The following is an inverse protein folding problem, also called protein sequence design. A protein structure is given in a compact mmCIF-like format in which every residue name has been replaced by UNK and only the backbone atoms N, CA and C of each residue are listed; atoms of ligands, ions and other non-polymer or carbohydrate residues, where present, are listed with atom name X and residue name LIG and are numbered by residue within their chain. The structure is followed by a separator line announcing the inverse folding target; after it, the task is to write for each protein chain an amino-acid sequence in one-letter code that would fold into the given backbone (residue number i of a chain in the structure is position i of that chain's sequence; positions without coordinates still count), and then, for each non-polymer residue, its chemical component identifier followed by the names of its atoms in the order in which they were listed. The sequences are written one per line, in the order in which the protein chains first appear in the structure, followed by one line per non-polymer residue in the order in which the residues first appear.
data_IF_388043283474
#
_entry.id   IF_388043283474
#
_cell.length_a   1.000
_cell.length_b   1.000
_cell.length_c   1.000
_cell.angle_alpha   90.00
_cell.angle_beta   90.00
_cell.angle_gamma   90.00
#
_symmetry.space_group_name_H-M   'P 1'
#
loop_
_entity.id
_entity.type
_entity.pdbx_description
1 polymer ?
#
# COMPACT_ATOMS: atom_id res chain seq x y z
N UNK A 1 -17.00 -7.51 3.73
CA UNK A 1 -16.60 -6.74 2.67
C UNK A 1 -16.29 -8.17 1.90
N UNK A 2 -16.78 -8.86 0.90
CA UNK A 2 -16.61 -9.70 -0.15
C UNK A 2 -15.43 -8.91 -1.49
N UNK A 3 -14.66 -9.31 -1.80
CA UNK A 3 -14.09 -8.59 -3.27
C UNK A 3 -13.76 -9.57 -3.99
N UNK A 4 -14.25 -9.11 -5.23
CA UNK A 4 -14.21 -9.90 -6.64
C UNK A 4 -12.93 -10.16 -7.33
N UNK A 5 -11.93 -9.39 -6.85
CA UNK A 5 -10.37 -9.20 -7.72
C UNK A 5 -9.65 -8.13 -6.85
N UNK A 6 -8.51 -8.50 -6.47
CA UNK A 6 -7.31 -8.10 -6.11
C UNK A 6 -6.55 -7.26 -7.53
N UNK A 7 -5.94 -5.97 -7.43
CA UNK A 7 -5.21 -5.31 -8.13
C UNK A 7 -3.87 -5.33 -7.38
N UNK A 8 -2.66 -6.05 -7.69
CA UNK A 8 -1.22 -5.49 -7.02
C UNK A 8 -0.56 -4.27 -7.80
N UNK A 9 0.10 -3.19 -7.22
CA UNK A 9 -0.32 -1.76 -7.66
C UNK A 9 1.31 -1.66 -7.77
N UNK A 10 1.82 -1.46 -8.79
CA UNK A 10 3.69 -0.85 -8.92
C UNK A 10 3.83 0.27 -8.99
N UNK A 11 4.88 1.14 -8.33
CA UNK A 11 5.46 2.31 -9.16
C UNK A 11 6.44 2.40 -9.17
N UNK A 12 6.51 2.45 -11.23
CA UNK A 12 7.98 2.11 -11.63
C UNK A 12 8.77 3.44 -12.02
N UNK A 13 9.95 3.39 -12.25
CA UNK A 13 10.91 4.21 -12.36
C UNK A 13 9.86 5.87 -12.89
N UNK A 14 9.34 5.34 -14.57
CA UNK A 14 8.93 6.12 -15.20
C UNK A 14 7.53 7.09 -14.18
N UNK A 15 7.54 6.53 -13.52
CA UNK A 15 6.61 7.77 -12.43
C UNK A 15 7.04 8.28 -11.68
N UNK A 16 8.31 7.68 -10.85
CA UNK A 16 8.76 8.61 -9.79
C UNK A 16 9.77 9.70 -10.13
N UNK A 17 9.87 10.50 -9.35
CA UNK A 17 10.55 11.50 -9.34
C UNK A 17 11.77 11.09 -8.83
N UNK A 18 12.20 10.30 -7.88
CA UNK A 18 13.42 10.12 -7.28
C UNK A 18 13.12 7.98 -7.88
N UNK A 19 14.31 8.53 -8.50
CA UNK A 19 14.79 6.89 -9.15
C UNK A 19 15.35 5.80 -8.02
N UNK A 20 14.39 4.31 -8.33
CA UNK A 20 15.21 3.02 -8.02
C UNK A 20 16.17 2.84 -8.74
N UNK A 21 16.97 2.20 -7.92
CA UNK A 21 18.17 1.21 -8.96
C UNK A 21 17.76 0.09 -9.57
N UNK A 22 18.27 -0.85 -10.76
CA UNK A 22 18.09 -1.69 -11.29
C UNK A 22 17.60 -3.15 -10.25
N UNK A 23 18.47 -2.91 -9.03
CA UNK A 23 18.12 -4.13 -8.16
C UNK A 23 17.21 -3.98 -7.79
N UNK A 24 16.74 -2.45 -7.12
CA UNK A 24 15.87 -2.64 -6.24
C UNK A 24 14.43 -2.49 -7.08
N UNK A 25 14.09 -2.02 -8.18
CA UNK A 25 13.56 -2.66 -9.24
C UNK A 25 13.11 -3.90 -9.38
N UNK A 26 14.05 -4.90 -9.49
CA UNK A 26 14.30 -6.09 -10.04
C UNK A 26 13.13 -6.86 -8.71
N UNK A 27 14.36 -6.14 -7.59
CA UNK A 27 13.31 -7.28 -6.39
C UNK A 27 11.70 -6.76 -6.15
N UNK A 28 11.62 -5.49 -6.10
CA UNK A 28 9.91 -5.44 -6.21
C UNK A 28 9.49 -5.85 -6.91
N UNK A 29 9.79 -6.40 -8.43
CA UNK A 29 8.74 -7.20 -9.06
C UNK A 29 9.02 -8.64 -8.74
N UNK A 30 10.08 -8.99 -8.32
CA UNK A 30 10.07 -10.56 -8.18
C UNK A 30 8.78 -10.42 -6.76
N UNK A 31 8.36 -9.46 -5.95
CA UNK A 31 7.92 -9.51 -4.66
C UNK A 31 6.29 -9.46 -5.32
N UNK A 32 6.32 -8.71 -6.08
CA UNK A 32 4.81 -8.37 -6.43
C UNK A 32 3.88 -9.59 -7.50
N UNK A 33 5.64 -10.37 -7.99
CA UNK A 33 5.36 -11.79 -8.96
C UNK A 33 4.64 -13.10 -7.53
N UNK A 34 5.67 -12.78 -6.86
CA UNK A 34 5.14 -13.87 -6.21
C UNK A 34 4.09 -13.91 -5.43
N UNK A 35 4.00 -12.74 -4.90
CA UNK A 35 2.46 -12.33 -3.97
C UNK A 35 1.60 -12.42 -5.13
N UNK A 36 1.63 -12.13 -6.36
CA UNK A 36 0.14 -12.57 -7.66
C UNK A 36 -0.24 -14.45 -7.79
N UNK A 37 1.24 -14.98 -7.40
CA UNK A 37 1.18 -16.56 -7.65
C UNK A 37 0.41 -16.84 -6.28
N UNK A 38 1.01 -16.59 -5.42
CA UNK A 38 0.00 -16.52 -4.07
C UNK A 38 -1.32 -16.27 -3.72
N UNK A 39 -1.69 -15.70 -4.33
CA UNK A 39 -3.07 -15.12 -4.57
C UNK A 39 -3.64 -16.42 -5.73
N UNK A 40 -2.99 -15.84 -6.37
CA UNK A 40 -3.62 -17.56 -7.85
C UNK A 40 -3.68 -18.77 -6.97
N UNK A 41 -2.97 -19.46 -6.38
CA UNK A 41 -3.16 -20.74 -5.54
C UNK A 41 -3.91 -20.50 -4.59
N UNK A 42 -4.43 -19.82 -4.32
CA UNK A 42 -5.60 -19.75 -2.88
C UNK A 42 -6.80 -19.45 -3.81
N UNK A 43 -6.98 -19.17 -5.29
CA UNK A 43 -7.92 -19.21 -6.48
C UNK A 43 -8.68 -17.93 -5.80
N UNK A 44 -8.01 -16.39 -5.62
CA UNK A 44 -7.92 -15.28 -5.65
C UNK A 44 -7.71 -15.15 -7.28
N UNK A 45 -8.52 -14.11 -7.90
CA UNK A 45 -8.76 -13.19 -9.05
C UNK A 45 -7.52 -12.13 -8.76
N UNK A 46 -6.61 -12.00 -9.07
CA UNK A 46 -5.66 -11.16 -9.50
C UNK A 46 -5.02 -10.25 -10.48
N UNK A 47 -4.74 -9.40 -10.85
CA UNK A 47 -3.87 -9.03 -11.34
C UNK A 47 -2.76 -7.67 -11.02
N UNK A 48 -1.33 -7.50 -11.65
CA UNK A 48 -0.56 -6.67 -11.26
C UNK A 48 -0.92 -5.70 -12.72
N UNK A 49 -0.81 -4.36 -11.96
CA UNK A 49 -0.58 -3.19 -12.81
C UNK A 49 0.04 -1.74 -12.54
N UNK A 50 0.58 -1.45 -13.30
CA UNK A 50 1.26 -0.21 -12.85
C UNK A 50 0.58 0.94 -12.71
N UNK A 51 1.05 2.23 -11.13
CA UNK A 51 0.25 2.83 -10.62
C UNK A 51 -1.01 3.86 -11.39
N UNK A 52 -0.16 3.97 -12.83
CA UNK A 52 -0.77 4.93 -14.09
C UNK A 52 -2.27 4.07 -14.75
N UNK A 53 -2.10 2.71 -14.29
CA UNK A 53 -3.16 2.52 -14.94
C UNK A 53 -4.55 2.17 -14.06
N UNK A 54 -4.96 2.66 -12.65
CA UNK A 54 -5.47 2.78 -11.97
C UNK A 54 -6.79 4.10 -12.45
N UNK A 55 -6.30 4.79 -13.20
CA UNK A 55 -7.32 5.70 -13.84
C UNK A 55 -8.23 4.63 -14.85
N UNK A 56 -7.89 3.87 -15.32
CA UNK A 56 -8.99 2.67 -16.38
C UNK A 56 -9.61 2.14 -15.61
N UNK A 57 -9.29 1.98 -14.25
CA UNK A 57 -10.14 1.20 -13.59
C UNK A 57 -11.86 1.74 -13.27
N UNK A 58 -12.49 0.71 -13.97
CA UNK A 58 -14.36 1.21 -14.26
C UNK A 58 -14.82 0.79 -12.69
N UNK A 59 -14.52 -0.32 -12.75
CA UNK A 59 -15.12 -1.45 -11.32
C UNK A 59 -15.04 -0.16 -9.85
N UNK A 60 -15.86 -0.44 -9.34
CA UNK A 60 -15.55 0.58 -8.21
C UNK A 60 -14.87 -0.37 -7.00
N UNK A 61 -14.11 0.37 -6.40
CA UNK A 61 -12.79 -0.56 -6.00
C UNK A 61 -12.35 0.53 -4.69
N UNK A 62 -11.72 0.06 -3.46
CA UNK A 62 -11.03 0.69 -2.11
C UNK A 62 -9.42 0.05 -2.74
N UNK A 63 -8.73 0.90 -1.96
CA UNK A 63 -7.65 0.90 -1.70
C UNK A 63 -6.76 0.65 -0.42
N UNK A 64 -6.27 -0.08 -0.29
CA UNK A 64 -4.80 -0.13 1.22
C UNK A 64 -4.71 1.77 1.50
N UNK A 65 -4.32 2.03 2.70
CA UNK A 65 -3.89 3.46 2.52
C UNK A 65 -1.81 3.31 2.45
N UNK A 66 -1.32 3.89 1.35
CA UNK A 66 -0.22 3.68 1.04
C UNK A 66 0.57 4.15 1.74
N UNK A 67 0.24 5.50 3.25
CA UNK A 67 0.95 6.29 3.67
C UNK A 67 1.63 7.14 3.22
N UNK A 68 2.49 8.05 3.81
CA UNK A 68 3.63 9.04 3.06
C UNK A 68 4.34 8.88 2.28
N UNK A 69 4.83 8.99 1.04
CA UNK A 69 5.77 8.94 0.59
C UNK A 69 5.09 9.04 -1.18
N UNK A 70 6.02 8.22 -2.08
CA UNK A 70 6.09 8.21 -3.46
C UNK A 70 4.47 7.97 -3.62
N UNK A 71 3.99 6.65 -4.02
CA UNK A 71 2.93 6.68 -4.13
C UNK A 71 1.70 7.30 -3.50
N UNK A 72 1.70 7.98 -2.73
CA UNK A 72 0.57 8.62 -2.02
C UNK A 72 0.69 10.36 -3.05
N UNK A 73 2.43 10.94 -2.98
CA UNK A 73 2.46 11.96 -3.79
C UNK A 73 1.50 11.99 -4.93
N UNK A 74 2.14 10.51 -5.97
CA UNK A 74 1.58 10.20 -7.04
C UNK A 74 -0.09 10.53 -7.39
N UNK A 75 -0.53 9.91 -6.55
CA UNK A 75 -1.95 9.91 -6.34
C UNK A 75 -2.34 11.24 -6.28
N UNK A 76 -2.28 11.83 -5.31
CA UNK A 76 -2.14 13.35 -4.82
C UNK A 76 -2.28 14.09 -6.22
N UNK A 77 -0.94 14.07 -6.74
CA UNK A 77 -0.81 15.13 -7.89
C UNK A 77 -1.30 14.79 -9.26
N UNK A 78 -1.82 13.15 -9.56
CA UNK A 78 -2.90 12.54 -11.01
C UNK A 78 -4.06 13.12 -10.25
N UNK A 79 -4.45 13.52 -9.32
CA UNK A 79 -5.95 13.96 -8.58
C UNK A 79 -7.13 13.10 -8.87
N UNK A 80 -6.34 11.72 -8.15
CA UNK A 80 -7.47 10.48 -8.31
C UNK A 80 -7.75 10.52 -6.87
N UNK A 81 -9.38 10.57 -6.61
CA UNK A 81 -10.24 9.96 -5.75
C UNK A 81 -10.16 8.74 -5.45
N UNK A 82 -9.65 8.05 -4.80
CA UNK A 82 -9.59 6.76 -3.82
C UNK A 82 -10.05 6.58 -2.46
N UNK A 83 -11.23 5.89 -2.36
CA UNK A 83 -11.71 5.59 -1.01
C UNK A 83 -10.75 4.44 -0.35
N UNK A 84 -9.70 5.26 0.79
CA UNK A 84 -8.98 4.19 1.09
C UNK A 84 -9.32 3.30 2.39
N UNK A 85 -8.59 2.27 2.81
CA UNK A 85 -9.36 1.49 3.29
C UNK A 85 -8.15 1.31 5.08
N UNK A 86 -8.23 1.77 6.38
CA UNK A 86 -6.97 1.83 6.62
C UNK A 86 -7.03 1.01 7.97
N UNK A 87 -5.98 0.10 8.19
CA UNK A 87 -5.71 -0.68 9.68
C UNK A 87 -5.85 0.05 10.86
N UNK A 88 -6.97 -0.53 11.67
CA UNK A 88 -7.50 0.26 13.16
C UNK A 88 -6.07 0.22 13.81
N UNK A 89 -5.33 -0.92 13.69
CA UNK A 89 -3.68 -0.51 14.34
C UNK A 89 -3.10 0.92 13.75
N UNK A 90 -2.82 0.70 12.63
CA UNK A 90 -2.44 1.90 12.40
C UNK A 90 -3.16 3.34 12.83
N UNK A 91 -4.20 3.56 12.86
CA UNK A 91 -5.03 4.62 13.20
C UNK A 91 -4.86 4.96 14.60
N UNK A 92 -4.80 4.01 15.28
CA UNK A 92 -4.89 3.93 16.84
C UNK A 92 -3.08 4.64 17.61
N UNK A 93 -2.13 3.64 16.64
CA UNK A 93 -0.60 3.96 16.74
C UNK A 93 -0.03 5.66 16.46
N UNK A 94 -1.20 5.92 15.46
CA UNK A 94 -0.76 7.29 14.81
C UNK A 94 -0.60 8.56 15.84
N UNK A 95 -1.38 8.63 17.06
CA UNK A 95 -1.39 9.55 17.82
C UNK A 95 -0.48 9.56 18.55
N UNK A 96 0.14 8.52 19.05
CA UNK A 96 1.63 8.40 19.49
C UNK A 96 2.93 8.61 19.21
N UNK A 97 2.72 8.85 17.45
CA UNK A 97 3.78 9.04 16.83
C UNK A 97 4.82 10.44 16.62
N UNK A 98 3.81 11.80 17.45
CA UNK A 98 4.24 12.81 16.94
C UNK A 98 5.71 13.35 17.68
N UNK A 99 5.76 12.47 18.40
CA UNK A 99 7.07 13.08 19.61
C UNK A 99 8.81 12.16 19.14
N UNK A 100 8.60 11.13 18.16
CA UNK A 100 9.97 10.21 17.65
C UNK A 100 9.29 9.27 18.88
N UNK A 101 10.59 8.28 18.41
CA UNK A 101 10.52 6.75 18.76
C UNK A 101 10.93 6.61 20.05
N UNK A 102 11.52 7.78 20.65
CA UNK A 102 11.38 7.12 22.02
C UNK A 102 10.41 7.38 22.61
N UNK A 103 9.95 8.36 22.68
CA UNK A 103 8.17 8.70 23.42
C UNK A 103 7.04 7.51 22.63
N UNK A 104 7.28 7.06 21.30
CA UNK A 104 6.53 6.22 21.26
C UNK A 104 6.87 4.76 21.59
N UNK A 105 7.98 4.04 21.96
CA UNK A 105 8.17 2.96 22.61
C UNK A 105 7.89 2.72 23.83
N UNK A 106 7.40 3.66 24.62
CA UNK A 106 6.33 4.30 25.92
C UNK A 106 5.24 3.48 25.82
N UNK A 107 4.46 3.94 24.32
CA UNK A 107 3.16 3.27 24.02
C UNK A 107 3.12 1.89 24.01
N UNK A 108 4.09 1.43 23.00
CA UNK A 108 3.87 -0.40 22.52
C UNK A 108 3.10 -1.37 23.52
N UNK A 109 3.50 -1.08 24.32
CA UNK A 109 2.84 -2.20 25.35
C UNK A 109 1.37 -1.79 25.44
N UNK A 110 0.58 -0.68 25.72
CA UNK A 110 -0.78 -0.43 26.07
C UNK A 110 -0.81 -0.71 24.26
N UNK A 111 -0.53 -0.78 22.97
CA UNK A 111 -0.98 -0.67 21.30
C UNK A 111 -0.98 -2.34 21.29
N UNK A 112 -0.12 -3.15 21.75
CA UNK A 112 0.30 -4.47 21.74
C UNK A 112 -1.31 -5.18 22.25
N UNK A 113 -1.22 -5.01 23.96
CA UNK A 113 -2.70 -5.19 24.82
C UNK A 113 -3.75 -4.46 24.13
N UNK A 114 -4.37 -3.47 23.14
CA UNK A 114 -5.22 -3.42 22.83
C UNK A 114 -5.62 -4.20 21.39
N UNK A 115 -4.98 -4.96 20.95
CA UNK A 115 -4.79 -5.20 19.26
C UNK A 115 -4.42 -6.64 19.50
N UNK A 116 -4.16 -7.39 20.64
CA UNK A 116 -3.78 -8.42 20.81
C UNK A 116 -5.08 -9.43 21.10
#
# INVERSE_FOLDING_TARGET
IKFKKIYLVSNKNQNRSIKLSEKVEKFKTLLISDQEQRLKDQSIDCNSIDISEIKNINENYVALYPTVGENLDYLNLNSLEINFLYRKLDQYSWQYCNKGFFNFKNYIPKIISTFN
#
